data_IF_383980896973
#
_entry.id   IF_383980896973
#
_cell.length_a   1.000
_cell.length_b   1.000
_cell.length_c   1.000
_cell.angle_alpha   90.00
_cell.angle_beta   90.00
_cell.angle_gamma   90.00
#
_symmetry.space_group_name_H-M   'P 1'
#
loop_
_entity.id
_entity.type
_entity.pdbx_description
1 polymer ?
#
# COMPACT_ATOMS: atom_id res chain seq x y z
N UNK A 1 7.39 -6.60 -3.94
CA UNK A 1 5.90 -6.30 -2.92
C UNK A 1 5.59 -4.84 -2.86
N UNK A 2 4.45 -4.99 -2.80
CA UNK A 2 3.37 -3.81 -2.48
C UNK A 2 2.06 -4.21 -1.54
N UNK A 3 1.24 -3.12 -1.18
CA UNK A 3 0.41 -3.47 -0.20
C UNK A 3 -0.83 -3.35 -0.16
N UNK A 4 -1.95 -3.64 0.53
CA UNK A 4 -3.32 -2.70 0.93
C UNK A 4 -3.36 -2.48 2.20
N UNK A 5 -3.64 -1.71 2.63
CA UNK A 5 -3.79 -1.35 4.53
C UNK A 5 -5.35 -0.66 4.72
N UNK A 6 -5.87 -2.17 5.41
CA UNK A 6 -7.29 -1.66 5.57
C UNK A 6 -7.44 -2.25 7.40
N UNK A 7 -8.57 -1.39 7.70
CA UNK A 7 -9.00 -1.84 8.89
C UNK A 7 -10.02 -2.81 8.90
N UNK A 8 -9.75 -4.35 9.50
CA UNK A 8 -10.51 -4.77 9.75
C UNK A 8 -12.07 -5.00 10.22
N UNK A 9 -12.89 -5.82 9.27
CA UNK A 9 -14.31 -5.63 9.89
C UNK A 9 -13.90 -7.23 10.63
N UNK A 10 -14.81 -7.09 11.47
CA UNK A 10 -15.36 -8.01 12.26
C UNK A 10 -16.50 -9.14 11.80
N UNK A 11 -16.76 -10.40 11.74
CA UNK A 11 -17.41 -11.52 11.10
C UNK A 11 -17.05 -12.03 10.38
N UNK A 12 -17.95 -13.20 9.81
CA UNK A 12 -17.69 -14.40 9.02
C UNK A 12 -17.73 -13.74 7.45
N UNK A 13 -18.22 -12.71 6.88
CA UNK A 13 -18.56 -11.89 5.89
C UNK A 13 -17.11 -11.45 5.22
N UNK A 14 -16.49 -11.15 6.55
CA UNK A 14 -14.90 -9.46 6.01
C UNK A 14 -14.11 -11.35 6.12
N UNK A 15 -14.05 -12.21 6.61
CA UNK A 15 -12.94 -13.52 6.51
C UNK A 15 -13.40 -14.63 5.26
N UNK A 16 -14.42 -14.42 4.89
CA UNK A 16 -14.31 -14.79 3.37
C UNK A 16 -14.03 -13.52 2.51
N UNK A 17 -14.09 -12.44 2.39
CA UNK A 17 -13.45 -11.83 1.20
C UNK A 17 -12.11 -11.53 1.46
N UNK A 18 -11.55 -11.57 2.77
CA UNK A 18 -10.16 -12.14 2.89
C UNK A 18 -9.99 -13.35 2.23
N UNK A 19 -10.40 -14.28 2.20
CA UNK A 19 -9.91 -15.53 1.07
C UNK A 19 -10.51 -15.61 0.37
N UNK A 20 -11.21 -14.45 -0.78
CA UNK A 20 -11.56 -14.98 -2.16
C UNK A 20 -10.74 -14.27 -2.80
N UNK A 21 -9.85 -13.13 -2.20
CA UNK A 21 -8.77 -11.77 -2.29
C UNK A 21 -7.46 -13.11 -2.59
N UNK A 22 -6.99 -13.79 -0.92
CA UNK A 22 -5.93 -14.64 -1.53
C UNK A 22 -6.17 -16.22 -2.32
N UNK A 23 -7.68 -16.21 -2.29
CA UNK A 23 -8.00 -17.41 -3.90
C UNK A 23 -7.47 -16.84 -5.37
N UNK A 24 -8.14 -15.44 -5.04
CA UNK A 24 -8.30 -15.18 -6.89
C UNK A 24 -6.76 -14.66 -6.75
N UNK A 25 -6.00 -13.85 -6.15
CA UNK A 25 -4.40 -13.88 -6.33
C UNK A 25 -3.29 -14.93 -6.67
N UNK A 26 -3.46 -16.01 -6.13
CA UNK A 26 -2.61 -17.25 -5.90
C UNK A 26 -3.60 -18.25 -7.27
N UNK A 27 -4.61 -17.56 -7.90
CA UNK A 27 -5.04 -18.27 -9.12
C UNK A 27 -4.43 -18.52 -10.32
N UNK A 28 -3.35 -16.93 -10.30
CA UNK A 28 -2.82 -17.15 -11.53
C UNK A 28 -1.82 -17.50 -11.95
N UNK A 29 -1.55 -17.80 -13.27
CA UNK A 29 -0.26 -18.81 -13.66
C UNK A 29 1.30 -18.21 -12.96
N UNK A 30 1.39 -16.60 -12.75
CA UNK A 30 2.58 -16.59 -12.17
C UNK A 30 2.36 -15.77 -11.06
N UNK A 31 1.30 -16.57 -9.92
CA UNK A 31 0.70 -15.98 -8.76
C UNK A 31 1.83 -15.86 -7.74
N UNK A 32 1.71 -14.11 -6.88
CA UNK A 32 2.29 -14.28 -6.18
C UNK A 32 2.31 -14.37 -4.83
N UNK A 33 3.20 -14.58 -4.08
CA UNK A 33 3.36 -14.39 -2.89
C UNK A 33 2.58 -13.75 -1.85
N UNK A 34 1.42 -14.12 -1.28
CA UNK A 34 0.63 -13.33 -0.63
C UNK A 34 0.51 -13.65 0.64
N UNK A 35 0.92 -12.68 1.93
CA UNK A 35 0.54 -12.84 3.17
C UNK A 35 -0.48 -11.40 4.16
N UNK A 36 -0.45 -11.93 4.75
CA UNK A 36 -1.38 -10.74 5.38
C UNK A 36 -0.27 -10.46 7.02
N UNK A 37 -0.33 -9.23 7.28
CA UNK A 37 0.25 -8.44 8.49
C UNK A 37 -0.40 -7.57 9.10
N UNK A 38 -0.45 -7.64 10.06
CA UNK A 38 -0.98 -6.67 11.81
C UNK A 38 -0.27 -5.59 12.36
N UNK A 39 -0.50 -4.60 12.36
CA UNK A 39 0.19 -4.15 12.42
C UNK A 39 -0.21 -3.52 14.39
N UNK A 40 0.57 -2.64 14.45
CA UNK A 40 0.65 -2.35 16.48
C UNK A 40 -0.69 -1.43 16.62
N UNK A 41 -1.42 -0.62 15.71
CA UNK A 41 -2.24 0.34 15.22
C UNK A 41 -3.46 -0.82 15.09
N UNK A 42 -3.67 -1.64 15.16
CA UNK A 42 -5.29 -2.65 14.38
C UNK A 42 -5.29 -2.30 13.08
N UNK A 43 -4.42 -2.40 12.24
CA UNK A 43 -4.80 -1.64 10.68
C UNK A 43 -3.89 -3.68 10.42
N UNK A 44 -4.77 -4.16 9.61
CA UNK A 44 -4.39 -5.28 8.55
C UNK A 44 -3.60 -4.97 7.19
N UNK A 45 -2.22 -4.84 6.79
CA UNK A 45 -1.78 -5.22 5.05
C UNK A 45 -1.82 -6.91 4.82
N UNK A 46 -2.56 -6.23 3.62
CA UNK A 46 -2.30 -7.48 2.51
C UNK A 46 -1.56 -7.02 1.93
N UNK A 47 0.01 -8.38 1.57
CA UNK A 47 1.13 -7.72 0.94
C UNK A 47 0.99 -9.05 -0.01
N UNK A 48 1.18 -8.29 -1.31
CA UNK A 48 1.96 -9.11 -2.56
C UNK A 48 3.17 -9.08 -2.60
N UNK A 49 3.69 -9.73 -2.49
CA UNK A 49 5.10 -9.90 -3.10
C UNK A 49 5.33 -10.85 -4.07
N UNK A 50 5.55 -10.23 -5.54
CA UNK A 50 5.70 -10.08 -6.61
C UNK A 50 7.32 -10.06 -7.72
N UNK A 51 7.01 -9.64 -8.87
CA UNK A 51 8.23 -9.85 -9.77
C UNK A 51 8.70 -8.49 -9.72
N UNK A 52 10.18 -7.93 -8.80
CA UNK A 52 9.99 -6.49 -8.53
C UNK A 52 10.37 -5.70 -9.98
N UNK A 53 10.46 -6.26 -11.19
CA UNK A 53 10.66 -5.41 -12.28
C UNK A 53 9.12 -5.19 -13.46
N UNK A 54 8.05 -6.38 -12.35
CA UNK A 54 6.60 -6.06 -12.89
C UNK A 54 5.36 -5.36 -11.89
N UNK A 55 6.01 -3.81 -11.86
CA UNK A 55 5.51 -2.82 -11.51
C UNK A 55 3.60 -2.74 -11.84
N UNK A 56 3.49 -2.92 -13.15
CA UNK A 56 2.16 -3.00 -13.78
C UNK A 56 1.11 -4.20 -12.98
N UNK A 57 1.98 -5.32 -12.84
CA UNK A 57 1.68 -7.04 -12.45
C UNK A 57 0.73 -6.12 -11.07
N UNK A 58 1.76 -5.94 -10.25
CA UNK A 58 1.30 -5.48 -8.48
C UNK A 58 0.80 -4.75 -8.83
N UNK A 59 0.73 -3.51 -9.35
CA UNK A 59 -0.25 -2.23 -8.94
C UNK A 59 -2.08 -3.06 -9.84
N UNK A 60 -2.27 -3.90 -10.57
CA UNK A 60 -2.94 -5.18 -10.79
C UNK A 60 -3.72 -5.39 -10.01
N UNK A 61 -2.88 -6.41 -9.24
CA UNK A 61 -3.29 -7.00 -8.15
C UNK A 61 -3.94 -6.52 -6.91
N UNK A 62 -3.12 -5.14 -6.61
CA UNK A 62 -3.24 -4.56 -5.68
C UNK A 62 -4.60 -3.59 -5.72
N UNK A 63 -5.16 -3.43 -7.13
CA UNK A 63 -6.36 -2.97 -7.42
C UNK A 63 -7.56 -3.74 -7.36
N UNK A 64 -6.98 -4.99 -7.61
CA UNK A 64 -8.09 -6.06 -7.16
C UNK A 64 -8.24 -6.44 -5.82
N UNK A 65 -7.57 -6.68 -5.17
CA UNK A 65 -7.66 -6.25 -3.66
C UNK A 65 -8.86 -5.33 -3.51
N UNK A 66 -8.41 -4.15 -3.66
CA UNK A 66 -8.86 -3.17 -2.96
C UNK A 66 -10.32 -3.09 -3.84
N UNK A 67 -10.96 -3.50 -5.03
CA UNK A 67 -12.64 -3.61 -5.77
C UNK A 67 -13.33 -4.98 -5.02
N UNK A 68 -12.69 -5.80 -4.83
CA UNK A 68 -12.52 -6.91 -3.88
C UNK A 68 -13.50 -6.38 -2.88
N UNK A 69 -12.43 -5.71 -1.83
CA UNK A 69 -13.16 -5.27 -0.21
C UNK A 69 -13.93 -4.32 -0.58
N UNK A 70 -13.91 -3.34 -1.40
CA UNK A 70 -15.54 -2.74 -1.61
C UNK A 70 -16.42 -2.75 -2.41
N UNK A 71 -16.62 -4.38 -3.28
CA UNK A 71 -18.29 -4.81 -3.80
C UNK A 71 -18.69 -5.73 -2.38
N UNK A 72 -17.70 -6.36 -1.73
CA UNK A 72 -18.24 -6.94 -0.29
C UNK A 72 -18.54 -5.79 0.90
N UNK A 73 -18.81 -4.38 0.19
CA UNK A 73 -18.94 -3.61 1.28
C UNK A 73 -18.14 -2.81 2.03
N UNK A 74 -16.82 -2.91 2.29
CA UNK A 74 -15.38 -3.12 3.09
C UNK A 74 -14.87 -2.23 2.76
N UNK A 75 -15.18 -1.09 1.77
CA UNK A 75 -14.57 -0.20 1.22
C UNK A 75 -14.67 1.02 1.88
N UNK A 76 -15.29 1.49 2.80
CA UNK A 76 -14.92 2.26 4.19
C UNK A 76 -14.23 1.95 5.44
N UNK A 77 -13.48 0.89 5.20
CA UNK A 77 -12.52 0.48 6.07
C UNK A 77 -11.24 0.32 5.18
N UNK A 78 -11.14 0.51 3.84
CA UNK A 78 -9.99 0.74 2.97
C UNK A 78 -9.05 1.99 3.46
N UNK A 79 -7.72 2.33 3.73
CA UNK A 79 -7.28 3.38 3.98
C UNK A 79 -6.18 4.15 2.98
N UNK A 80 -5.22 2.95 2.85
CA UNK A 80 -4.55 2.97 1.09
C UNK A 80 -3.53 2.06 0.81
N UNK A 81 -3.36 1.92 -0.52
CA UNK A 81 -2.06 1.19 -0.86
C UNK A 81 -0.72 1.49 -0.94
N UNK A 82 0.43 0.77 -0.77
CA UNK A 82 1.72 1.01 -0.83
C UNK A 82 2.30 0.25 -2.09
N UNK A 83 2.86 0.92 -2.55
CA UNK A 83 4.62 0.59 -3.51
C UNK A 83 5.53 0.98 -2.91
N UNK A 84 6.59 0.08 -2.19
CA UNK A 84 7.73 0.48 -1.67
C UNK A 84 9.26 0.50 -3.16
N UNK A 85 9.60 1.48 -3.16
CA UNK A 85 10.98 1.61 -3.93
C UNK A 85 11.97 1.82 -3.17
N UNK A 86 13.33 1.93 -3.79
CA UNK A 86 14.81 1.12 -3.03
C UNK A 86 15.49 1.99 -3.90
N UNK A 87 16.44 2.73 -3.63
CA UNK A 87 17.44 3.33 -4.34
C UNK A 87 18.83 1.87 -4.06
N UNK A 88 19.88 2.53 -5.22
CA UNK A 88 21.06 1.61 -5.26
C UNK A 88 21.58 1.87 -3.83
N UNK A 89 21.62 2.52 -3.35
CA UNK A 89 22.05 2.77 -1.74
C UNK A 89 21.61 1.93 -1.33
N UNK A 90 20.21 1.68 -1.28
CA UNK A 90 19.19 1.09 0.04
C UNK A 90 18.21 2.08 0.71
N UNK A 91 18.19 3.20 0.51
CA UNK A 91 17.14 4.16 0.73
C UNK A 91 15.98 3.85 0.37
N UNK A 92 14.61 4.10 1.13
CA UNK A 92 14.05 3.42 0.91
C UNK A 92 12.58 4.27 0.99
N UNK A 93 11.79 4.09 -0.07
CA UNK A 93 10.63 5.38 -0.27
C UNK A 93 9.33 4.57 -0.65
N UNK A 94 8.51 4.95 0.52
CA UNK A 94 6.60 4.72 -0.36
C UNK A 94 5.89 5.24 -1.52
N UNK A 95 5.66 5.11 -2.71
CA UNK A 95 4.29 5.72 -3.37
C UNK A 95 3.29 5.15 -2.91
N UNK A 96 2.28 5.80 -1.99
CA UNK A 96 1.11 5.66 -1.26
C UNK A 96 -0.10 6.48 -2.19
N UNK A 97 -1.08 5.20 -2.35
CA UNK A 97 -2.49 6.11 -2.60
C UNK A 97 -3.32 6.17 -1.68
N UNK A 98 -3.89 7.08 -1.57
CA UNK A 98 -5.20 7.00 -0.45
C UNK A 98 -6.18 6.65 -0.89
N UNK A 99 -6.98 5.76 -0.52
CA UNK A 99 -8.73 5.06 -1.54
C UNK A 99 -9.22 5.99 -1.68
N UNK A 100 -9.53 6.95 -0.18
CA UNK A 100 -11.01 7.99 -0.33
C UNK A 100 -10.56 8.91 -1.06
N UNK A 101 -9.33 9.86 -1.54
CA UNK A 101 -8.89 10.56 -1.83
C UNK A 101 -8.95 10.35 -3.63
N UNK A 102 -8.44 9.08 -3.91
CA UNK A 102 -7.56 9.39 -4.98
C UNK A 102 -6.87 9.83 -5.58
N UNK A 103 -5.56 9.76 -4.62
CA UNK A 103 -4.66 10.97 -4.69
C UNK A 103 -3.14 10.20 -4.26
N UNK A 104 -1.96 10.01 -4.50
CA UNK A 104 -0.83 9.59 -4.45
C UNK A 104 0.02 10.70 -3.11
N UNK A 105 1.15 10.42 -2.27
CA UNK A 105 1.89 10.88 -1.72
C UNK A 105 3.25 9.74 -1.40
N UNK A 106 4.32 10.73 -1.24
CA UNK A 106 5.71 9.60 -1.10
C UNK A 106 5.76 9.60 0.26
N UNK A 107 6.21 8.58 0.90
CA UNK A 107 6.03 8.58 2.71
C UNK A 107 7.79 8.06 2.61
N UNK A 108 8.97 8.41 2.99
CA UNK A 108 10.35 8.25 3.08
C UNK A 108 10.68 8.29 4.43
N UNK A 109 10.68 7.26 5.26
CA UNK A 109 11.27 7.05 6.45
C UNK A 109 12.33 7.23 6.31
N UNK A 110 13.07 7.85 7.39
CA UNK A 110 14.51 7.73 7.57
C UNK A 110 15.00 6.54 8.40
N UNK A 111 16.23 6.23 7.51
CA UNK A 111 16.86 4.83 7.65
C UNK A 111 17.63 5.13 9.32
N UNK A 112 17.33 3.85 10.21
CA UNK A 112 17.52 3.89 11.79
C UNK A 112 17.22 4.61 12.36
N UNK A 113 16.23 5.72 12.19
CA UNK A 113 15.80 6.88 12.96
C UNK A 113 14.67 7.06 14.03
N UNK A 114 14.48 6.03 13.75
CA UNK A 114 12.73 5.84 14.81
C UNK A 114 11.37 6.33 13.36
N UNK A 115 10.62 6.98 14.07
CA UNK A 115 9.46 7.14 13.76
C UNK A 115 9.90 8.38 12.57
N UNK A 116 10.58 8.88 12.13
CA UNK A 116 11.04 10.27 11.61
C UNK A 116 11.15 9.93 10.35
N UNK A 117 10.86 11.13 9.03
CA UNK A 117 10.50 10.94 7.58
C UNK A 117 11.51 11.85 7.30
N UNK A 118 12.02 11.65 6.28
CA UNK A 118 13.39 12.49 4.87
C UNK A 118 11.85 13.13 4.43
N UNK A 119 12.49 14.46 5.16
CA UNK A 119 11.34 15.66 4.42
C UNK A 119 11.65 15.55 3.27
N UNK A 120 13.07 16.14 2.99
CA UNK A 120 13.82 16.45 1.83
C UNK A 120 13.04 15.23 0.53
N UNK A 121 13.32 14.33 0.69
CA UNK A 121 12.88 13.53 0.09
C UNK A 121 12.29 13.15 -0.66
N UNK A 122 10.69 13.40 0.64
CA UNK A 122 9.43 13.47 0.72
C UNK A 122 8.87 14.44 -0.75
N UNK A 123 9.50 15.94 -0.50
CA UNK A 123 9.23 16.98 -1.07
C UNK A 123 9.86 16.77 -2.79
N UNK A 124 11.13 16.04 -2.71
CA UNK A 124 11.92 15.58 -3.83
C UNK A 124 10.95 15.15 -4.92
N UNK A 125 10.64 13.66 -4.43
CA UNK A 125 9.62 12.66 -4.77
C UNK A 125 8.25 13.45 -5.11
N UNK A 126 7.24 14.05 -4.45
CA UNK A 126 6.21 14.94 -5.00
C UNK A 126 6.52 15.86 -6.26
N UNK A 127 7.39 16.51 -6.06
CA UNK A 127 7.88 17.86 -7.25
C UNK A 127 7.72 16.84 -8.83
N UNK A 128 8.49 15.70 -8.42
CA UNK A 128 8.68 14.59 -9.56
C UNK A 128 7.33 13.95 -10.09
N UNK A 129 6.73 13.70 -9.40
CA UNK A 129 5.27 12.68 -9.34
C UNK A 129 4.43 14.30 -9.69
N UNK A 130 4.18 14.72 -9.50
CA UNK A 130 3.31 16.11 -9.82
C UNK A 130 2.71 16.17 -11.20
N UNK A 131 3.43 16.10 -12.58
CA UNK A 131 3.18 15.77 -13.67
C UNK A 131 2.25 14.99 -13.81
N UNK A 132 2.83 13.72 -13.32
CA UNK A 132 2.45 12.31 -13.85
C UNK A 132 0.92 11.72 -13.26
N UNK A 133 1.08 12.16 -11.76
CA UNK A 133 0.10 11.54 -10.99
C UNK A 133 -0.49 12.54 -10.01
N UNK A 134 -1.79 12.37 -9.73
CA UNK A 134 -2.96 12.79 -8.72
C UNK A 134 -2.34 13.36 -7.22
N UNK A 135 -1.34 14.34 -7.02
CA UNK A 135 -0.64 14.20 -6.32
C UNK A 135 -1.50 15.18 -5.16
N UNK A 136 -1.43 14.03 -3.52
CA UNK A 136 -1.89 14.88 -2.47
C UNK A 136 -1.66 16.20 -2.38
N UNK A 137 -2.41 17.46 -1.89
CA UNK A 137 -1.64 18.95 -1.63
C UNK A 137 -1.79 19.13 -0.33
N UNK A 138 -2.69 18.08 0.24
CA UNK A 138 -2.92 18.73 1.76
C UNK A 138 -2.02 17.31 2.69
N UNK A 139 -1.05 18.01 2.82
CA UNK A 139 -0.37 17.20 3.82
C UNK A 139 -0.43 16.84 5.12
N UNK A 140 -1.46 17.01 5.41
CA UNK A 140 -2.26 16.88 7.21
C UNK A 140 -2.74 15.47 6.70
N UNK A 141 -3.36 14.87 5.14
CA UNK A 141 -3.39 13.99 5.10
C UNK A 141 -3.37 12.62 4.77
N UNK A 142 -1.49 13.07 5.03
CA UNK A 142 -0.14 11.85 4.57
C UNK A 142 0.30 11.41 5.73
N UNK A 143 -0.32 9.63 5.78
CA UNK A 143 -0.58 9.04 7.00
C UNK A 143 0.75 9.06 7.22
N UNK A 144 1.12 8.32 8.35
CA UNK A 144 2.76 8.51 8.67
C UNK A 144 2.70 6.63 9.00
N UNK A 145 2.47 5.48 7.85
CA UNK A 145 2.99 4.54 7.83
C UNK A 145 4.11 3.90 8.19
N UNK A 146 4.20 4.32 9.54
CA UNK A 146 5.54 3.29 10.13
C UNK A 146 5.47 2.26 10.24
N UNK A 147 6.38 1.77 9.77
CA UNK A 147 6.43 -0.21 10.06
C UNK A 147 5.31 -0.62 8.46
N UNK A 148 4.97 -0.38 7.76
CA UNK A 148 4.55 -0.52 6.45
C UNK A 148 5.46 -1.25 5.97
N UNK A 149 4.76 -2.80 5.41
CA UNK A 149 5.74 -3.24 4.49
C UNK A 149 6.44 -2.64 3.55
N UNK A 150 8.11 -3.38 3.27
CA UNK A 150 8.73 -2.96 2.55
C UNK A 150 9.53 -1.58 2.81
N UNK A 151 9.37 -0.92 3.88
CA UNK A 151 9.74 0.12 4.55
C UNK A 151 10.71 0.53 5.36
#
# INVERSE_FOLDING_TARGET
>A
LGAVCYRPAGGAAFAQAEQEIVELLRGAADAPDVRLEHDEFGFTWLVVDDDPDDVEGLVTDLHAVNTTLESHGFGPGLLCSLVPFADATGRRAGLVYLYKQGTFYPFAPQAGAGRTRDNLLEIQLRDLLAGELPVEREMSRWLAIWGAPGL
#
